data_IF_741018429759
#
_entry.id   IF_741018429759
#
_cell.length_a   1.000
_cell.length_b   1.000
_cell.length_c   1.000
_cell.angle_alpha   90.00
_cell.angle_beta   90.00
_cell.angle_gamma   90.00
#
_symmetry.space_group_name_H-M   'P 1'
#
loop_
_entity.id
_entity.type
_entity.pdbx_description
1 polymer ?
#
# COMPACT_ATOMS: atom_id res chain seq x y z
N UNK A 1 -25.88 -0.09 -12.94
CA UNK A 1 -24.40 -0.91 -13.03
C UNK A 1 -24.25 -1.70 -14.71
N UNK A 2 -23.15 -1.44 -15.48
CA UNK A 2 -23.25 -2.44 -16.54
C UNK A 2 -21.94 -3.26 -16.24
N UNK A 3 -22.41 -4.64 -16.00
CA UNK A 3 -21.65 -5.57 -15.94
C UNK A 3 -21.12 -6.06 -16.98
N UNK A 4 -19.68 -6.38 -17.39
CA UNK A 4 -19.19 -6.45 -18.86
C UNK A 4 -19.31 -7.95 -18.42
N UNK A 5 -19.75 -8.55 -19.83
CA UNK A 5 -19.68 -10.76 -19.93
C UNK A 5 -17.92 -10.93 -19.89
N UNK A 6 -17.30 -10.72 -18.96
CA UNK A 6 -16.24 -11.23 -19.28
C UNK A 6 -15.30 -10.91 -17.85
N UNK A 7 -15.50 -9.92 -17.04
CA UNK A 7 -15.35 -9.24 -16.03
C UNK A 7 -15.13 -10.36 -14.73
N UNK A 8 -14.28 -10.17 -13.70
CA UNK A 8 -14.63 -11.26 -12.49
C UNK A 8 -15.59 -10.08 -11.70
N UNK A 9 -16.35 -10.92 -10.59
CA UNK A 9 -17.51 -10.27 -9.95
C UNK A 9 -16.41 -9.76 -8.95
N UNK A 10 -16.51 -8.69 -8.16
CA UNK A 10 -15.73 -8.11 -7.40
C UNK A 10 -16.92 -6.95 -6.32
N UNK A 11 -16.79 -7.54 -5.30
CA UNK A 11 -17.92 -6.43 -4.07
C UNK A 11 -16.65 -5.49 -4.04
N UNK A 12 -16.91 -4.41 -3.89
CA UNK A 12 -16.44 -3.35 -3.23
C UNK A 12 -16.74 -2.71 -1.94
N UNK A 13 -16.35 -2.37 -1.16
CA UNK A 13 -16.97 -2.13 0.20
C UNK A 13 -16.64 -0.78 -0.08
N UNK A 14 -17.36 0.23 0.10
CA UNK A 14 -17.12 1.82 0.00
C UNK A 14 -17.32 2.55 1.24
N UNK A 15 -16.51 3.01 2.12
CA UNK A 15 -16.51 4.04 3.21
C UNK A 15 -16.84 5.54 2.96
N UNK A 16 -18.07 5.20 3.51
CA UNK A 16 -19.21 6.88 3.24
C UNK A 16 -18.99 8.29 4.44
N UNK A 17 -18.63 9.00 4.20
CA UNK A 17 -18.77 10.01 5.68
C UNK A 17 -19.67 10.98 5.14
N UNK A 18 -20.62 11.19 6.04
CA UNK A 18 -21.49 12.67 6.23
C UNK A 18 -20.88 14.02 6.12
N UNK A 19 -20.77 14.90 4.98
CA UNK A 19 -19.63 16.16 5.53
C UNK A 19 -20.45 17.00 5.07
N UNK A 20 -20.77 18.55 5.62
CA UNK A 20 -21.17 19.72 5.18
C UNK A 20 -20.28 20.35 3.95
N UNK A 21 -21.16 20.57 2.47
CA UNK A 21 -20.76 20.88 0.99
C UNK A 21 -21.11 21.77 0.70
N UNK A 22 -20.61 23.16 -0.44
CA UNK A 22 -21.64 23.44 -0.93
C UNK A 22 -21.46 22.90 -1.98
N UNK A 23 -23.23 23.08 -2.40
CA UNK A 23 -23.58 22.60 -3.83
C UNK A 23 -23.97 24.26 -4.56
N UNK A 24 -22.90 23.55 -5.44
CA UNK A 24 -23.52 24.94 -6.70
C UNK A 24 -24.09 25.00 -7.06
N UNK A 25 -24.88 25.25 -8.10
CA UNK A 25 -26.09 25.32 -8.62
C UNK A 25 -25.82 26.44 -9.47
N UNK A 26 -26.34 25.67 -11.11
CA UNK A 26 -26.16 27.11 -12.50
C UNK A 26 -27.30 27.95 -12.28
N UNK A 27 -26.77 29.46 -12.27
CA UNK A 27 -27.57 30.59 -11.84
C UNK A 27 -28.59 30.66 -10.66
N UNK A 28 -28.08 29.84 -9.14
CA UNK A 28 -28.57 30.11 -8.22
C UNK A 28 -27.87 30.85 -6.90
N UNK A 29 -27.69 30.96 -5.74
CA UNK A 29 -27.05 31.15 -5.00
C UNK A 29 -26.49 29.91 -4.28
N UNK A 30 -24.64 29.25 -4.13
CA UNK A 30 -24.97 27.99 -3.46
C UNK A 30 -25.17 28.01 -2.03
N UNK A 31 -25.39 26.82 -2.24
CA UNK A 31 -26.21 26.40 -0.35
C UNK A 31 -25.14 25.05 0.11
N UNK A 32 -25.24 25.39 1.58
CA UNK A 32 -24.67 24.41 2.37
C UNK A 32 -25.48 23.08 2.61
N UNK A 33 -24.98 21.92 1.85
CA UNK A 33 -25.81 20.64 2.92
C UNK A 33 -24.57 19.90 3.01
N UNK A 34 -25.36 18.59 3.69
CA UNK A 34 -24.74 17.30 4.19
C UNK A 34 -24.79 16.47 2.99
N UNK A 35 -23.65 16.23 2.34
CA UNK A 35 -23.06 15.32 1.17
C UNK A 35 -22.30 14.23 1.56
N UNK A 36 -22.28 13.13 1.40
CA UNK A 36 -21.53 11.87 1.25
C UNK A 36 -20.93 11.67 0.43
N UNK A 37 -19.30 11.82 1.34
CA UNK A 37 -18.04 12.06 0.57
C UNK A 37 -17.38 10.30 0.90
N UNK A 38 -17.05 9.84 -0.70
CA UNK A 38 -16.16 8.75 -0.16
C UNK A 38 -15.19 9.14 0.24
N UNK A 39 -14.74 8.00 1.76
CA UNK A 39 -13.54 8.02 2.41
C UNK A 39 -12.17 7.17 2.14
N UNK A 40 -12.98 6.11 1.34
CA UNK A 40 -12.24 4.85 0.94
C UNK A 40 -13.24 3.61 0.02
N UNK A 41 -12.24 3.44 -0.73
CA UNK A 41 -13.11 2.31 -1.74
C UNK A 41 -12.15 1.14 -1.45
N UNK A 42 -12.73 0.30 -0.87
CA UNK A 42 -11.43 -1.67 -0.63
C UNK A 42 -12.58 -2.56 -1.42
N UNK A 43 -11.78 -3.21 -1.82
CA UNK A 43 -12.46 -4.97 -2.70
C UNK A 43 -12.39 -5.79 -1.44
N UNK A 44 -13.10 -6.58 -2.06
CA UNK A 44 -13.91 -8.10 -1.23
C UNK A 44 -12.04 -8.79 -1.12
N UNK A 45 -11.77 -9.40 -0.17
CA UNK A 45 -10.39 -10.31 0.40
C UNK A 45 -11.18 -11.22 -0.42
N UNK A 46 -9.64 -11.81 -1.53
CA UNK A 46 -9.55 -13.28 -2.04
C UNK A 46 -9.97 -14.21 -0.67
N UNK A 47 -10.64 -15.49 -1.24
CA UNK A 47 -10.67 -16.55 -0.50
C UNK A 47 -9.67 -17.44 0.18
N UNK A 48 -8.39 -16.86 0.31
CA UNK A 48 -6.83 -17.12 1.31
C UNK A 48 -7.11 -16.52 2.62
N UNK A 49 -7.36 -17.25 3.76
CA UNK A 49 -6.80 -16.82 5.06
C UNK A 49 -5.33 -16.44 4.88
N UNK A 50 -4.48 -16.98 3.94
CA UNK A 50 -2.96 -16.55 3.76
C UNK A 50 -3.09 -15.58 2.76
N UNK A 51 -2.33 -14.57 3.41
CA UNK A 51 -1.53 -13.78 2.43
C UNK A 51 -0.48 -14.31 1.50
N UNK A 52 -0.76 -13.96 0.04
CA UNK A 52 0.40 -14.36 -1.14
C UNK A 52 1.86 -14.05 -0.62
N UNK A 53 2.60 -15.20 -0.86
CA UNK A 53 4.03 -14.94 -0.79
C UNK A 53 4.79 -14.49 -2.04
N UNK A 54 4.33 -14.66 -3.57
CA UNK A 54 4.85 -14.08 -4.35
C UNK A 54 3.74 -12.89 -5.11
N UNK A 55 4.28 -12.20 -5.80
CA UNK A 55 2.89 -11.55 -6.85
C UNK A 55 2.13 -12.46 -7.98
N UNK A 56 1.20 -12.45 -7.92
CA UNK A 56 0.06 -13.03 -9.25
C UNK A 56 -0.83 -11.25 -9.41
N UNK A 57 -1.64 -12.02 -10.95
CA UNK A 57 -1.96 -10.75 -11.56
C UNK A 57 -3.61 -11.06 -10.64
N UNK A 58 -3.62 -11.90 -9.76
CA UNK A 58 -4.98 -11.59 -9.27
C UNK A 58 -5.18 -10.99 -7.95
N UNK A 59 -3.64 -10.44 -7.70
CA UNK A 59 -3.58 -9.55 -6.26
C UNK A 59 -3.37 -8.41 -6.60
N UNK A 60 -4.78 -7.94 -6.02
CA UNK A 60 -4.69 -6.28 -6.02
C UNK A 60 -3.61 -5.50 -4.95
N UNK A 61 -3.60 -4.04 -5.34
CA UNK A 61 -1.85 -3.58 -4.29
C UNK A 61 -2.38 -3.12 -3.48
N UNK A 62 -3.07 -3.12 -2.87
CA UNK A 62 -3.27 -3.17 -1.51
C UNK A 62 -3.01 -4.42 -0.37
N UNK A 63 -3.20 -5.99 -1.31
CA UNK A 63 -2.75 -7.10 -0.63
C UNK A 63 -1.20 -7.05 -0.92
N UNK A 64 -0.77 -6.17 -2.12
CA UNK A 64 0.73 -6.66 -2.07
C UNK A 64 1.37 -6.01 -0.83
N UNK A 65 0.52 -4.70 -0.27
CA UNK A 65 1.31 -3.79 0.49
C UNK A 65 0.81 -4.80 2.08
N UNK A 66 -0.05 -5.27 2.26
CA UNK A 66 -0.25 -6.07 3.26
C UNK A 66 0.82 -7.53 3.52
N UNK A 67 1.18 -8.27 2.01
CA UNK A 67 1.95 -9.25 1.91
C UNK A 67 3.24 -8.89 2.71
N UNK A 68 3.93 -7.55 1.93
CA UNK A 68 5.14 -6.90 2.46
C UNK A 68 5.04 -6.49 3.76
N UNK A 69 4.32 -5.79 4.55
CA UNK A 69 4.08 -5.54 5.68
C UNK A 69 4.17 -6.29 7.01
N UNK A 70 3.55 -8.01 6.33
CA UNK A 70 3.90 -9.18 7.19
C UNK A 70 5.33 -9.70 7.18
N UNK A 71 5.82 -9.99 5.87
CA UNK A 71 7.02 -10.17 5.72
C UNK A 71 7.63 -9.21 6.27
N UNK A 72 7.74 -7.87 6.41
CA UNK A 72 8.88 -7.38 7.42
C UNK A 72 8.51 -7.43 9.14
N UNK A 73 7.01 -7.65 9.13
CA UNK A 73 6.99 -7.89 10.77
C UNK A 73 7.71 -9.49 11.28
N UNK A 74 7.71 -9.93 10.32
CA UNK A 74 8.09 -11.59 10.84
C UNK A 74 9.54 -11.66 9.98
N UNK A 75 10.20 -10.39 10.13
CA UNK A 75 11.38 -10.64 9.53
C UNK A 75 11.91 -11.02 8.08
N UNK A 76 10.91 -11.91 7.10
CA UNK A 76 11.45 -12.59 6.10
C UNK A 76 11.38 -11.55 4.76
N UNK A 77 12.89 -11.16 4.95
CA UNK A 77 13.38 -10.21 4.22
C UNK A 77 13.68 -10.90 2.20
N UNK A 78 13.53 -12.12 1.82
CA UNK A 78 12.95 -12.60 0.82
C UNK A 78 11.67 -12.67 0.52
N UNK A 79 10.66 -12.86 1.63
CA UNK A 79 9.84 -12.35 1.31
C UNK A 79 9.07 -11.05 0.99
N UNK A 80 9.75 -9.98 1.28
CA UNK A 80 9.63 -8.55 1.54
C UNK A 80 10.41 -8.09 -0.35
N UNK A 81 11.11 -8.83 -0.71
CA UNK A 81 11.96 -8.89 -2.10
C UNK A 81 11.39 -9.62 -2.95
N UNK A 82 10.86 -10.43 -2.86
CA UNK A 82 9.62 -11.23 -3.38
C UNK A 82 8.30 -10.13 -4.18
N UNK A 83 7.91 -9.22 -3.14
CA UNK A 83 7.09 -7.98 -4.35
C UNK A 83 7.85 -6.95 -4.31
N UNK A 84 9.01 -6.66 -4.29
CA UNK A 84 9.95 -5.67 -5.52
C UNK A 84 9.83 -5.36 -6.48
N UNK A 85 9.15 -4.50 -7.38
CA UNK A 85 9.04 -4.82 -8.62
C UNK A 85 10.62 -4.55 -9.72
N UNK A 86 10.83 -4.95 -11.01
CA UNK A 86 11.79 -4.80 -11.45
C UNK A 86 12.61 -3.67 -11.25
N UNK A 87 12.07 -2.35 -11.34
CA UNK A 87 12.52 -0.90 -11.09
C UNK A 87 13.50 -1.13 -9.54
N UNK A 88 12.38 -1.26 -8.61
CA UNK A 88 12.91 -1.23 -7.09
C UNK A 88 13.78 -2.41 -6.96
N UNK A 89 14.17 -3.71 -7.58
CA UNK A 89 15.22 -4.20 -7.61
C UNK A 89 16.73 -3.70 -8.29
N UNK A 90 15.93 -3.11 -9.61
CA UNK A 90 17.56 -3.07 -10.45
C UNK A 90 18.06 -1.74 -9.23
N UNK A 91 17.31 -0.74 -8.76
CA UNK A 91 17.67 0.03 -7.80
C UNK A 91 18.61 -0.22 -6.97
N UNK A 92 18.24 -1.51 -5.49
CA UNK A 92 18.63 -1.60 -4.75
C UNK A 92 19.52 -2.73 -4.78
N UNK A 93 19.59 -3.44 -6.06
CA UNK A 93 20.33 -4.58 -6.05
C UNK A 93 20.12 -5.73 -5.23
N UNK A 94 20.87 -6.58 -5.72
CA UNK A 94 20.44 -8.41 -5.42
C UNK A 94 20.02 -8.49 -4.10
N UNK A 95 19.18 -9.62 -3.48
CA UNK A 95 18.88 -9.61 -1.82
C UNK A 95 19.78 -9.10 -0.75
N UNK A 96 20.83 -9.49 -0.99
CA UNK A 96 22.03 -9.43 -0.38
C UNK A 96 22.44 -8.02 0.04
N UNK A 97 21.97 -7.15 -1.13
CA UNK A 97 22.58 -5.44 -1.00
C UNK A 97 20.64 -5.11 -0.39
N UNK A 98 19.89 -5.05 -0.65
CA UNK A 98 18.56 -4.74 -0.41
C UNK A 98 18.59 -5.40 1.19
N UNK A 99 18.86 -6.22 1.53
CA UNK A 99 18.68 -6.91 3.17
C UNK A 99 19.56 -5.97 3.75
N UNK A 100 20.39 -5.08 3.30
CA UNK A 100 20.92 -3.79 4.25
C UNK A 100 20.78 -2.58 4.74
N UNK A 101 19.49 -2.57 3.53
CA UNK A 101 18.55 -1.58 3.59
C UNK A 101 18.35 -1.32 5.31
N UNK A 102 17.71 -2.20 5.84
CA UNK A 102 17.30 -2.25 7.14
C UNK A 102 18.17 -2.08 7.95
N UNK A 103 19.70 -2.62 8.08
CA UNK A 103 20.86 -1.38 8.91
C UNK A 103 20.60 0.20 9.10
N UNK A 104 19.90 0.71 8.01
CA UNK A 104 19.76 2.17 7.71
C UNK A 104 18.54 2.66 8.84
N UNK A 105 19.02 3.39 9.68
CA UNK A 105 17.63 3.98 10.99
C UNK A 105 16.58 4.64 9.89
N UNK A 106 16.60 4.76 8.74
CA UNK A 106 15.21 4.94 7.83
C UNK A 106 14.60 3.92 7.87
N UNK A 107 14.98 2.47 7.33
CA UNK A 107 14.70 1.08 7.28
C UNK A 107 14.34 0.08 8.59
N UNK A 108 15.04 0.45 9.39
CA UNK A 108 15.17 -0.53 10.42
C UNK A 108 14.13 -0.48 11.56
N UNK A 109 13.31 0.63 11.52
CA UNK A 109 12.01 0.39 12.05
C UNK A 109 10.92 -0.29 11.57
N UNK A 110 10.84 -0.73 10.15
CA UNK A 110 10.02 -1.64 9.49
C UNK A 110 10.11 -3.13 9.91
N UNK A 111 11.36 -3.74 10.13
CA UNK A 111 11.45 -5.09 10.68
C UNK A 111 11.18 -5.50 12.17
N UNK A 112 10.14 -6.25 12.29
CA UNK A 112 9.78 -6.92 13.73
C UNK A 112 9.00 -5.42 14.10
N UNK A 113 8.63 -4.84 13.72
CA UNK A 113 7.14 -4.15 14.09
C UNK A 113 5.82 -4.56 15.02
N UNK A 114 5.53 -4.12 15.80
CA UNK A 114 4.29 -4.39 16.57
C UNK A 114 3.14 -3.97 15.99
N UNK A 115 3.29 -2.94 15.21
CA UNK A 115 1.69 -2.67 14.45
C UNK A 115 1.95 -1.80 13.32
N UNK A 116 1.39 -2.04 12.07
CA UNK A 116 1.23 -1.51 10.58
C UNK A 116 -0.30 -1.09 11.07
N UNK A 117 -0.76 0.34 10.13
CA UNK A 117 -2.10 0.80 9.89
C UNK A 117 -1.83 1.37 9.18
N UNK A 118 -2.99 1.13 7.87
CA UNK A 118 -3.31 1.85 6.66
C UNK A 118 -4.23 3.30 7.10
N UNK A 119 -3.15 4.38 6.73
CA UNK A 119 -4.12 5.55 7.18
C UNK A 119 -4.42 5.99 5.81
N UNK A 120 -3.93 6.17 4.51
CA UNK A 120 -4.42 6.20 3.77
C UNK A 120 -4.30 5.82 2.13
N UNK A 121 -5.28 5.43 1.36
CA UNK A 121 -4.98 4.70 0.93
C UNK A 121 -5.30 5.88 -0.88
N UNK A 122 -5.04 5.63 -1.86
CA UNK A 122 -4.74 6.78 -2.94
C UNK A 122 -4.51 5.71 -4.20
N UNK A 123 -5.77 5.39 -4.92
CA UNK A 123 -5.49 5.04 -6.63
C UNK A 123 -5.30 6.51 -7.27
N UNK A 124 -3.88 6.29 -8.11
CA UNK A 124 -2.94 7.45 -8.36
C UNK A 124 -3.52 7.75 -9.86
N UNK A 125 -3.51 6.15 -10.85
CA UNK A 125 -3.91 5.38 -12.02
C UNK A 125 -4.71 4.56 -12.08
N UNK A 126 -4.95 4.23 -13.37
CA UNK A 126 -5.19 2.72 -13.40
C UNK A 126 -4.31 1.59 -12.99
N UNK A 127 -3.03 2.15 -13.13
CA UNK A 127 -1.54 1.43 -12.72
C UNK A 127 -0.78 1.60 -11.96
N UNK A 128 -1.46 2.37 -11.05
CA UNK A 128 -0.37 2.88 -10.23
C UNK A 128 -1.44 3.35 -8.77
N UNK A 129 -0.65 3.20 -7.56
CA UNK A 129 -1.37 3.16 -6.28
C UNK A 129 -0.42 3.45 -4.92
N UNK A 130 -0.67 4.48 -4.43
CA UNK A 130 -0.06 4.82 -3.27
C UNK A 130 -1.05 4.01 -1.64
N UNK A 131 -0.08 3.78 -0.95
CA UNK A 131 -0.35 3.49 0.66
C UNK A 131 0.18 4.21 1.74
N UNK A 132 -0.28 5.13 2.77
CA UNK A 132 0.31 5.34 3.92
C UNK A 132 0.31 4.76 5.04
N UNK A 133 1.35 4.46 5.28
CA UNK A 133 1.53 3.35 6.48
C UNK A 133 2.03 3.78 7.32
N UNK A 134 0.98 3.88 8.93
CA UNK A 134 1.55 4.38 10.23
C UNK A 134 2.26 2.56 10.93
N UNK A 135 3.40 2.63 10.98
CA UNK A 135 4.54 1.60 11.68
C UNK A 135 4.34 2.08 13.01
N UNK A 136 4.29 1.04 13.98
CA UNK A 136 4.99 1.21 15.84
C UNK A 136 6.13 0.29 15.76
N UNK A 137 7.04 0.39 16.18
CA UNK A 137 8.25 -0.28 16.03
C UNK A 137 9.03 0.08 17.65
N UNK A 138 9.56 -0.76 18.16
CA UNK A 138 10.52 -0.76 19.53
C UNK A 138 12.20 -0.55 18.41
N UNK A 139 12.52 -1.00 17.33
CA UNK A 139 13.52 -1.53 16.73
C UNK A 139 13.88 0.07 16.12
N UNK A 140 14.01 1.02 17.01
CA UNK A 140 14.89 2.22 16.12
C UNK A 140 15.69 2.65 16.20
N UNK A 141 16.94 1.70 17.03
CA UNK A 141 18.18 1.77 17.12
C UNK A 141 18.53 3.01 18.53
N UNK A 142 17.69 3.22 18.71
CA UNK A 142 17.63 4.29 20.35
C UNK A 142 17.14 3.98 21.26
N UNK A 143 16.64 2.90 21.67
CA UNK A 143 15.85 1.83 22.72
C UNK A 143 14.53 2.27 23.43
N UNK A 144 14.08 3.60 22.52
CA UNK A 144 12.70 4.00 22.56
C UNK A 144 11.68 3.26 21.66
N UNK A 145 10.43 2.78 21.79
CA UNK A 145 9.10 2.78 20.34
C UNK A 145 8.83 4.43 19.77
N UNK A 146 9.12 4.00 18.57
CA UNK A 146 8.74 5.18 17.48
C UNK A 146 7.58 4.62 16.74
N UNK A 147 6.48 5.76 16.45
CA UNK A 147 5.29 6.42 15.54
C UNK A 147 6.20 6.53 14.50
N UNK A 148 6.34 5.98 12.86
CA UNK A 148 7.18 6.19 11.67
C UNK A 148 6.26 6.18 10.47
N UNK A 149 5.89 7.36 10.23
CA UNK A 149 4.64 7.07 8.53
C UNK A 149 5.46 6.75 7.52
N UNK A 150 5.42 5.96 6.61
CA UNK A 150 5.78 5.80 5.16
C UNK A 150 4.80 5.81 4.24
N UNK A 151 5.29 5.90 2.80
CA UNK A 151 4.44 5.85 1.71
C UNK A 151 5.14 4.64 1.12
N UNK A 152 4.37 3.72 0.75
CA UNK A 152 4.30 2.77 -0.48
C UNK A 152 3.86 3.37 -1.48
N UNK A 153 4.90 2.51 -2.53
CA UNK A 153 4.20 3.15 -3.94
C UNK A 153 4.54 1.71 -4.47
N UNK A 154 3.22 1.75 -5.82
CA UNK A 154 2.88 0.38 -5.93
C UNK A 154 2.58 0.75 -6.84
N UNK A 155 2.72 -0.17 -8.24
CA UNK A 155 2.81 -0.02 -9.76
C UNK A 155 2.39 -0.95 -10.47
N UNK A 156 1.47 -1.02 -11.50
CA UNK A 156 1.68 -2.42 -12.03
C UNK A 156 2.50 -2.50 -13.06
N UNK A 157 3.23 -4.05 -13.31
CA UNK A 157 3.90 -4.17 -14.67
C UNK A 157 3.59 -3.69 -15.43
N UNK A 158 3.49 -3.42 -16.80
CA UNK A 158 2.82 -3.60 -17.88
C UNK A 158 2.82 -4.84 -18.70
N UNK A 159 1.92 -5.41 -19.06
CA UNK A 159 1.41 -6.24 -19.87
C UNK A 159 2.36 -6.40 -21.00
N UNK A 160 3.11 -5.51 -21.44
CA UNK A 160 3.87 -5.37 -22.84
C UNK A 160 5.34 -5.62 -22.76
N UNK A 161 5.45 -5.46 -21.37
CA UNK A 161 6.46 -5.96 -20.37
C UNK A 161 7.69 -7.14 -21.19
N UNK A 162 7.20 -7.66 -21.53
CA UNK A 162 7.89 -9.49 -21.68
C UNK A 162 8.59 -10.11 -20.57
N UNK A 163 8.51 -9.65 -19.68
CA UNK A 163 8.59 -9.61 -18.04
C UNK A 163 7.46 -10.71 -17.39
N UNK A 164 8.40 -12.03 -16.51
CA UNK A 164 7.38 -13.10 -15.56
C UNK A 164 6.08 -11.98 -15.01
N UNK A 165 6.32 -11.05 -14.47
CA UNK A 165 5.58 -10.41 -13.42
C UNK A 165 4.59 -9.31 -14.39
N UNK A 166 4.52 -9.53 -15.58
CA UNK A 166 4.02 -8.65 -16.39
C UNK A 166 2.55 -8.65 -15.86
N UNK A 167 1.70 -7.48 -15.55
CA UNK A 167 0.41 -7.47 -15.09
C UNK A 167 0.39 -7.45 -13.71
N UNK A 168 1.27 -8.10 -13.14
CA UNK A 168 1.25 -7.98 -11.59
C UNK A 168 1.37 -6.78 -10.77
N UNK A 169 0.94 -6.27 -9.60
CA UNK A 169 1.09 -4.89 -8.75
C UNK A 169 2.08 -5.29 -8.14
N UNK A 170 3.51 -4.59 -7.78
CA UNK A 170 4.44 -4.84 -6.86
C UNK A 170 5.00 -3.20 -6.85
N UNK A 171 5.55 -3.46 -5.88
CA UNK A 171 6.32 -2.44 -5.09
C UNK A 171 6.98 -1.27 -5.57
N UNK A 172 7.64 -0.20 -5.82
CA UNK A 172 8.20 0.49 -6.75
C UNK A 172 9.14 1.13 -5.58
N UNK A 173 8.67 1.69 -4.52
CA UNK A 173 9.26 2.24 -3.56
C UNK A 173 8.59 2.35 -1.79
N UNK A 174 9.67 2.72 -0.94
CA UNK A 174 8.69 2.59 0.41
C UNK A 174 9.75 3.98 1.17
N UNK A 175 9.11 4.99 1.15
CA UNK A 175 9.73 6.45 1.45
C UNK A 175 9.18 6.72 3.09
N UNK A 176 10.15 6.83 3.93
CA UNK A 176 9.99 7.47 5.04
C UNK A 176 9.31 8.84 4.83
N UNK A 177 8.14 9.52 5.30
CA UNK A 177 7.82 10.82 5.76
C UNK A 177 8.13 11.58 6.90
N UNK A 178 7.79 11.04 8.11
CA UNK A 178 8.08 11.60 9.33
C UNK A 178 8.54 10.07 10.55
N UNK A 179 9.37 10.25 11.47
CA UNK A 179 8.98 10.08 12.98
C UNK A 179 8.75 10.55 14.01
N UNK A 180 7.99 10.37 15.02
CA UNK A 180 8.31 10.69 16.27
C UNK A 180 8.29 9.50 17.51
N UNK A 181 8.79 9.95 18.48
CA UNK A 181 9.00 8.90 19.75
C UNK A 181 7.91 9.01 20.39
N UNK A 182 7.65 7.83 20.91
CA UNK A 182 6.28 8.10 22.07
C UNK A 182 7.03 7.12 23.24
N UNK A 183 6.69 8.04 24.02
CA UNK A 183 7.15 8.01 25.30
C UNK A 183 6.73 7.30 26.23
#
# INVERSE_FOLDING_TARGET
LLVRSGGEECVLTVDLQLQEGLISQYRSSPRIASLWRIRGVSGERGPSESLPTSPTVTVGPETVVMAQLEALRICDIPGVYAFASPLNKSATGPLSNFSRLFDSPVYKPLLGHTKAESLRRIQLTKDTYAEVVGIVSDNTGVGRAAKVIYVWSVGRVPEQSGLEEAGCWMVNSVQMVSATSLT
#
